data_IF_179118202404
#
_entry.id   IF_179118202404
#
_cell.length_a   1.000
_cell.length_b   1.000
_cell.length_c   1.000
_cell.angle_alpha   90.00
_cell.angle_beta   90.00
_cell.angle_gamma   90.00
#
_symmetry.space_group_name_H-M   'P 1'
#
loop_
_entity.id
_entity.type
_entity.pdbx_description
1 polymer ?
#
# COMPACT_ATOMS: atom_id res chain seq x y z
N UNK A 1 -8.32 -15.68 -18.03
CA UNK A 1 -7.93 -15.20 -16.32
C UNK A 1 -7.62 -16.24 -15.88
N UNK A 2 -6.70 -16.07 -14.89
CA UNK A 2 -6.08 -17.11 -13.71
C UNK A 2 -7.25 -17.06 -12.91
N UNK A 3 -8.26 -18.57 -12.52
CA UNK A 3 -9.14 -18.45 -11.09
C UNK A 3 -8.23 -17.78 -10.01
N UNK A 4 -7.19 -17.61 -9.60
CA UNK A 4 -6.91 -16.61 -8.39
C UNK A 4 -7.26 -14.90 -9.11
N UNK A 5 -7.20 -14.50 -10.07
CA UNK A 5 -6.87 -13.44 -10.52
C UNK A 5 -8.24 -13.00 -10.50
N UNK A 6 -9.07 -14.06 -11.00
CA UNK A 6 -10.54 -13.70 -10.67
C UNK A 6 -11.18 -13.61 -9.65
N UNK A 7 -10.54 -14.59 -8.52
CA UNK A 7 -11.38 -14.10 -7.30
C UNK A 7 -10.59 -12.77 -6.78
N UNK A 8 -9.14 -12.45 -6.63
CA UNK A 8 -8.66 -10.76 -6.54
C UNK A 8 -10.10 -9.86 -7.18
N UNK A 9 -10.02 -10.00 -8.10
CA UNK A 9 -10.93 -8.79 -8.94
C UNK A 9 -12.30 -9.21 -8.58
N UNK A 10 -12.94 -9.96 -8.21
CA UNK A 10 -14.22 -10.26 -7.71
C UNK A 10 -14.16 -9.69 -6.54
N UNK A 11 -13.32 -10.23 -5.18
CA UNK A 11 -13.14 -10.06 -3.95
C UNK A 11 -13.19 -8.08 -3.60
N UNK A 12 -12.00 -8.18 -4.30
CA UNK A 12 -12.11 -6.29 -4.51
C UNK A 12 -12.93 -5.51 -4.67
N UNK A 13 -13.58 -6.15 -6.17
CA UNK A 13 -14.97 -5.02 -6.04
C UNK A 13 -15.52 -5.21 -5.39
N UNK A 14 -15.74 -6.59 -4.62
CA UNK A 14 -16.65 -6.08 -3.36
C UNK A 14 -16.05 -4.94 -2.85
N UNK A 15 -15.09 -4.99 -1.88
CA UNK A 15 -14.59 -3.83 -1.11
C UNK A 15 -15.18 -2.84 -1.57
N UNK A 16 -15.82 -1.85 -1.13
CA UNK A 16 -15.79 -0.34 -1.27
C UNK A 16 -15.46 0.72 -0.86
N UNK A 17 -14.47 0.78 0.06
CA UNK A 17 -13.18 1.37 0.73
C UNK A 17 -11.74 1.15 -0.31
N UNK A 18 -11.86 -0.06 -0.79
CA UNK A 18 -10.64 -0.06 -1.70
C UNK A 18 -11.05 0.38 -2.82
N UNK A 19 -12.11 0.37 -3.54
CA UNK A 19 -12.69 0.77 -4.77
C UNK A 19 -12.46 2.25 -5.06
N UNK A 20 -12.84 2.59 -3.66
CA UNK A 20 -12.99 4.40 -3.96
C UNK A 20 -11.45 4.37 -3.95
N UNK A 21 -10.39 4.20 -2.52
CA UNK A 21 -9.19 4.58 -3.24
C UNK A 21 -8.30 4.67 -4.65
N UNK A 22 -8.69 3.20 -4.97
CA UNK A 22 -8.38 2.52 -6.54
C UNK A 22 -9.10 4.24 -7.24
N UNK A 23 -10.27 4.51 -7.38
CA UNK A 23 -10.61 5.56 -7.89
C UNK A 23 -10.25 6.92 -7.77
N UNK A 24 -10.26 6.88 -6.51
CA UNK A 24 -9.39 8.29 -5.76
C UNK A 24 -8.27 8.34 -6.78
N UNK A 25 -7.12 7.78 -6.19
CA UNK A 25 -5.51 7.70 -7.01
C UNK A 25 -5.48 8.09 -8.36
N UNK A 26 -6.89 6.72 -9.60
CA UNK A 26 -6.92 7.22 -11.04
C UNK A 26 -6.96 8.43 -11.08
N UNK A 27 -7.86 9.08 -10.34
CA UNK A 27 -8.26 10.66 -10.74
C UNK A 27 -7.25 11.59 -10.16
N UNK A 28 -6.03 11.59 -9.14
CA UNK A 28 -5.73 12.54 -8.65
C UNK A 28 -4.71 12.69 -9.55
N UNK A 29 -4.12 11.64 -10.82
CA UNK A 29 -3.41 11.81 -12.14
C UNK A 29 -1.87 12.11 -12.06
N UNK A 30 -1.38 10.72 -11.04
CA UNK A 30 -0.54 11.15 -10.31
C UNK A 30 0.77 11.43 -11.31
N UNK A 31 2.09 11.54 -11.19
CA UNK A 31 3.17 11.61 -12.37
C UNK A 31 3.78 9.96 -12.18
N UNK A 32 3.79 9.44 -11.25
CA UNK A 32 4.40 8.33 -10.77
C UNK A 32 3.56 7.29 -10.88
N UNK A 33 4.49 5.79 -10.72
CA UNK A 33 3.51 4.06 -10.44
C UNK A 33 3.36 4.67 -9.13
N UNK A 34 2.18 3.99 -8.20
CA UNK A 34 1.58 3.27 -7.61
C UNK A 34 0.76 2.38 -7.16
N UNK A 35 0.78 1.90 -6.07
CA UNK A 35 0.66 0.43 -5.77
C UNK A 35 -0.13 0.91 -4.36
N UNK A 36 -1.43 -0.14 -4.13
CA UNK A 36 -2.04 -0.59 -2.51
C UNK A 36 -1.61 -1.70 -2.41
N UNK A 37 -1.05 -1.50 -1.06
CA UNK A 37 -0.33 -2.64 -0.44
C UNK A 37 -0.78 -3.74 -0.43
N UNK A 38 0.25 -4.85 -0.66
CA UNK A 38 -0.61 -6.95 -0.57
C UNK A 38 -0.99 -7.01 0.82
N UNK A 39 -1.01 -6.43 1.84
CA UNK A 39 -1.50 -7.12 2.94
C UNK A 39 -2.79 -7.19 3.24
N UNK A 40 -3.36 -5.77 2.94
CA UNK A 40 -4.44 -5.47 2.80
C UNK A 40 -5.28 -6.51 2.51
N UNK A 41 -5.28 -6.31 0.92
CA UNK A 41 -5.56 -7.13 -0.69
C UNK A 41 -5.54 -8.91 0.24
N UNK A 42 -4.83 -9.08 0.61
CA UNK A 42 -4.56 -10.69 1.38
C UNK A 42 -5.54 -10.41 2.36
N UNK A 43 -5.48 -9.81 3.48
CA UNK A 43 -6.55 -10.13 4.44
C UNK A 43 -8.20 -10.16 3.88
N UNK A 44 -8.77 -8.89 3.28
CA UNK A 44 -9.54 -8.90 2.04
C UNK A 44 -10.26 -10.54 1.73
N UNK A 45 -9.35 -11.13 1.00
CA UNK A 45 -9.60 -12.11 0.31
C UNK A 45 -10.05 -12.86 1.21
N UNK A 46 -8.80 -13.23 2.29
CA UNK A 46 -9.11 -14.38 3.46
C UNK A 46 -9.94 -13.90 4.21
N UNK A 47 -10.85 -13.06 4.36
CA UNK A 47 -11.85 -12.70 4.46
C UNK A 47 -13.21 -13.04 3.92
N UNK A 48 -13.01 -12.94 3.04
CA UNK A 48 -13.98 -13.16 1.79
C UNK A 48 -14.16 -14.90 1.58
N UNK A 49 -13.01 -15.26 1.68
CA UNK A 49 -12.97 -17.03 1.48
C UNK A 49 -13.61 -17.27 2.33
N UNK A 50 -13.17 -17.06 3.98
CA UNK A 50 -13.02 -17.12 5.55
C UNK A 50 -14.86 -17.04 5.80
N UNK A 51 -15.59 -16.70 5.06
CA UNK A 51 -17.03 -15.86 5.35
C UNK A 51 -17.26 -14.46 6.42
N UNK A 52 -16.01 -13.87 6.90
CA UNK A 52 -16.42 -13.23 7.42
C UNK A 52 -16.26 -11.48 7.33
N UNK A 53 -16.87 -10.97 7.56
CA UNK A 53 -16.82 -8.88 6.98
C UNK A 53 -15.62 -8.89 6.01
N UNK A 54 -16.03 -8.35 4.91
CA UNK A 54 -14.78 -8.21 3.78
C UNK A 54 -13.70 -7.12 4.32
N UNK A 55 -13.76 -6.26 5.26
CA UNK A 55 -13.60 -5.09 5.94
C UNK A 55 -12.85 -5.51 7.15
N UNK A 56 -12.91 -6.96 7.92
CA UNK A 56 -12.78 -7.29 9.30
C UNK A 56 -11.32 -6.86 9.77
N UNK A 57 -10.61 -6.74 10.75
CA UNK A 57 -9.56 -6.21 10.92
C UNK A 57 -8.69 -5.28 10.10
N UNK A 58 -9.24 -4.18 9.20
CA UNK A 58 -8.17 -3.90 8.51
C UNK A 58 -8.58 -2.50 9.34
N UNK A 59 -7.23 -1.83 9.65
CA UNK A 59 -7.16 -0.33 10.14
C UNK A 59 -6.81 0.66 9.05
N UNK A 60 -5.98 0.62 8.22
CA UNK A 60 -5.48 1.42 7.45
C UNK A 60 -5.32 0.60 6.20
N UNK A 61 -4.94 1.86 4.59
CA UNK A 61 -4.60 1.45 3.88
C UNK A 61 -2.68 1.61 3.28
N UNK A 62 -2.24 1.11 2.75
CA UNK A 62 -0.83 0.85 2.22
C UNK A 62 -0.88 1.76 1.01
N UNK A 63 -0.32 2.59 0.83
CA UNK A 63 -0.03 3.12 -0.28
C UNK A 63 1.39 3.25 -0.87
N UNK A 64 1.48 2.50 -1.83
CA UNK A 64 3.02 2.48 -2.00
C UNK A 64 3.51 3.32 -3.69
N UNK A 65 4.69 3.95 -3.15
CA UNK A 65 4.89 4.59 -4.58
C UNK A 65 6.14 5.20 -5.40
N UNK A 66 6.77 5.02 -6.38
CA UNK A 66 7.87 5.72 -6.40
C UNK A 66 7.90 6.90 -6.87
N UNK A 67 8.45 7.61 -6.71
CA UNK A 67 9.26 9.16 -7.26
C UNK A 67 10.60 9.47 -6.74
N UNK A 68 11.56 8.83 -7.60
CA UNK A 68 13.16 9.72 -7.13
C UNK A 68 13.27 11.07 -7.98
N UNK A 69 12.16 11.76 -8.52
CA UNK A 69 12.01 13.40 -8.86
C UNK A 69 11.72 13.57 -7.67
N UNK A 70 10.96 13.73 -6.63
CA UNK A 70 10.47 14.27 -5.74
C UNK A 70 10.98 13.57 -4.45
N UNK A 71 11.99 13.13 -3.70
CA UNK A 71 12.79 12.65 -2.23
C UNK A 71 12.55 13.92 -1.22
N UNK A 72 11.22 14.63 -1.17
CA UNK A 72 11.18 15.58 -0.06
C UNK A 72 10.56 15.00 0.76
N UNK A 73 10.92 14.93 2.39
CA UNK A 73 10.68 14.74 3.34
C UNK A 73 9.15 14.66 3.81
N UNK A 74 8.57 15.27 3.24
CA UNK A 74 6.96 15.63 3.54
C UNK A 74 5.95 15.34 2.16
N UNK A 75 6.72 14.84 1.01
CA UNK A 75 6.20 14.14 -0.67
C UNK A 75 5.24 12.95 0.45
N UNK A 76 5.00 12.25 1.08
CA UNK A 76 4.51 11.36 1.91
C UNK A 76 3.04 12.07 2.26
N UNK A 77 3.30 12.65 3.65
CA UNK A 77 2.23 13.68 3.70
C UNK A 77 1.57 14.67 3.06
N UNK A 78 2.10 15.16 1.90
CA UNK A 78 1.76 15.78 0.72
C UNK A 78 0.34 14.85 0.02
N UNK A 79 0.83 13.60 -0.47
CA UNK A 79 -0.06 12.62 -0.66
C UNK A 79 -1.44 12.24 -0.15
N UNK A 80 -0.84 12.17 1.35
CA UNK A 80 -2.10 11.12 2.61
C UNK A 80 -3.35 12.76 2.22
N UNK A 81 -2.32 14.04 2.88
CA UNK A 81 -3.27 15.65 2.97
C UNK A 81 -4.26 15.60 1.67
N UNK A 82 -3.77 14.94 0.27
CA UNK A 82 -5.02 14.94 -0.87
C UNK A 82 -5.80 13.66 -0.90
N UNK A 83 -5.35 12.90 -0.41
CA UNK A 83 -6.16 11.67 -0.14
C UNK A 83 -7.56 11.77 0.79
N UNK A 84 -7.33 11.97 1.91
CA UNK A 84 -7.76 12.56 3.18
C UNK A 84 -9.23 13.66 2.59
N UNK A 85 -8.59 14.77 2.00
CA UNK A 85 -8.94 15.58 1.28
C UNK A 85 -10.17 15.75 0.57
N UNK A 86 -9.81 14.32 -0.71
CA UNK A 86 -10.91 13.67 -1.42
C UNK A 86 -12.18 13.34 -0.89
N UNK A 87 -11.09 12.28 0.29
CA UNK A 87 -12.40 10.93 1.61
C UNK A 87 -12.05 11.32 2.36
N UNK A 88 -12.85 12.66 2.72
CA UNK A 88 -12.90 12.95 4.04
C UNK A 88 -13.93 12.76 4.66
N UNK A 89 -15.09 11.90 4.98
CA UNK A 89 -15.59 10.47 5.99
C UNK A 89 -14.93 9.18 5.60
N UNK A 90 -13.66 8.68 5.59
CA UNK A 90 -12.90 7.56 4.88
C UNK A 90 -12.77 6.88 6.55
N UNK A 91 -13.07 5.96 6.73
CA UNK A 91 -13.27 4.74 7.78
C UNK A 91 -11.56 4.53 8.31
N UNK A 92 -10.68 4.73 7.23
CA UNK A 92 -9.58 3.76 7.27
C UNK A 92 -8.98 4.70 7.50
N UNK A 93 -6.91 4.99 8.01
CA UNK A 93 -6.03 5.64 7.70
C UNK A 93 -5.48 5.11 6.56
N UNK A 94 -4.27 6.67 6.31
CA UNK A 94 -3.62 5.79 4.69
C UNK A 94 -2.31 6.34 5.02
N UNK A 95 -1.83 4.43 5.02
CA UNK A 95 -0.30 4.67 5.21
C UNK A 95 0.49 5.18 4.04
N UNK A 96 1.51 6.04 3.73
CA UNK A 96 1.73 6.77 2.19
C UNK A 96 3.58 6.36 1.90
N UNK A 97 3.52 5.81 1.45
CA UNK A 97 5.26 5.10 1.04
C UNK A 97 5.84 5.74 -0.29
N UNK A 98 7.07 6.75 -0.40
CA UNK A 98 7.42 6.46 -1.41
C UNK A 98 8.66 5.56 -1.04
N UNK A 99 9.01 4.76 -1.82
CA UNK A 99 9.84 3.51 -1.97
C UNK A 99 11.17 4.22 -1.96
N UNK A 100 11.51 5.00 -3.55
CA UNK A 100 12.70 6.30 -3.25
C UNK A 100 13.51 6.29 -2.36
N UNK A 101 12.57 7.35 -1.15
CA UNK A 101 13.14 7.21 -0.14
C UNK A 101 13.68 6.42 1.12
N UNK A 102 12.88 5.47 0.95
CA UNK A 102 13.41 4.13 2.06
C UNK A 102 14.48 3.97 2.24
N UNK A 103 15.81 4.07 1.46
CA UNK A 103 16.86 3.94 2.41
C UNK A 103 17.21 5.57 2.86
N UNK A 104 16.68 6.50 2.98
CA UNK A 104 17.17 7.69 3.49
C UNK A 104 16.65 7.38 5.09
N UNK A 105 16.00 6.58 5.34
CA UNK A 105 15.38 6.52 6.94
C UNK A 105 15.25 5.33 7.05
N UNK A 106 15.60 3.82 6.73
CA UNK A 106 16.06 2.70 6.94
C UNK A 106 16.97 1.93 8.23
N UNK A 107 18.42 2.78 7.52
CA UNK A 107 19.27 2.46 8.48
C UNK A 107 18.72 3.16 9.88
N UNK A 108 18.89 3.79 9.90
CA UNK A 108 18.57 4.68 10.96
C UNK A 108 17.73 4.36 12.53
N UNK A 109 16.56 3.49 11.24
CA UNK A 109 15.33 3.25 12.21
C UNK A 109 15.69 1.45 12.56
N UNK A 110 16.36 1.03 12.37
CA UNK A 110 16.47 -0.82 12.27
C UNK A 110 17.55 -0.79 12.17
N UNK A 111 18.72 0.00 12.34
CA UNK A 111 20.31 -0.67 12.07
C UNK A 111 21.40 -1.10 11.17
N UNK A 112 20.67 -0.99 9.99
CA UNK A 112 21.19 -1.84 9.09
C UNK A 112 21.04 -1.11 7.89
N UNK A 113 21.57 -1.40 6.76
CA UNK A 113 21.77 -0.20 5.33
C UNK A 113 20.57 -1.16 4.62
N UNK A 114 19.74 -0.19 3.95
CA UNK A 114 18.69 -1.03 2.93
C UNK A 114 19.42 -0.39 1.46
N UNK A 115 19.56 -1.35 0.62
CA UNK A 115 20.08 -0.93 -0.80
C UNK A 115 18.67 -0.04 -1.50
N UNK A 116 19.04 0.56 -2.04
CA UNK A 116 17.72 1.31 -2.98
C UNK A 116 17.56 0.36 -4.77
N UNK A 117 15.90 -0.38 -4.09
CA UNK A 117 15.78 -1.06 -4.99
C UNK A 117 14.95 -0.25 -5.91
N UNK A 118 14.99 -0.04 -7.29
CA UNK A 118 14.27 0.35 -8.22
C UNK A 118 13.00 -0.40 -8.66
N UNK A 119 12.93 -1.20 -7.86
CA UNK A 119 11.71 -2.30 -8.46
C UNK A 119 10.63 -2.30 -7.30
N UNK A 120 9.73 -1.56 -7.72
CA UNK A 120 7.99 -1.49 -6.41
C UNK A 120 7.69 -2.87 -6.65
N UNK A 121 8.20 -3.76 -7.83
CA UNK A 121 7.30 -5.54 -7.56
C UNK A 121 8.10 -6.23 -6.65
N UNK A 122 9.09 -5.72 -5.95
CA UNK A 122 10.04 -6.60 -4.94
C UNK A 122 9.79 -6.77 -3.28
N UNK A 123 9.54 -5.30 -3.11
CA UNK A 123 8.98 -4.64 -1.94
C UNK A 123 7.66 -5.13 -1.20
N UNK A 124 7.07 -4.44 -2.20
CA UNK A 124 5.30 -4.51 -2.14
C UNK A 124 4.60 -6.06 -1.92
N UNK A 125 5.39 -7.06 -2.11
CA UNK A 125 4.69 -8.32 -2.25
C UNK A 125 4.99 -9.04 -1.13
N UNK A 126 5.52 -8.58 -0.49
CA UNK A 126 6.76 -9.11 0.74
C UNK A 126 6.24 -8.10 1.97
N UNK A 127 4.83 -9.26 2.49
CA UNK A 127 4.78 -9.61 4.16
C UNK A 127 5.84 -10.53 4.26
N UNK A 128 7.07 -9.87 4.64
CA UNK A 128 8.01 -10.77 4.73
C UNK A 128 8.44 -10.69 6.35
N UNK A 129 8.20 -11.97 7.21
CA UNK A 129 8.55 -11.82 8.32
C UNK A 129 10.16 -11.10 8.45
N UNK A 130 10.24 -9.67 8.95
CA UNK A 130 11.91 -9.84 10.01
C UNK A 130 12.50 -11.10 9.61
N UNK A 131 13.59 -11.17 9.23
CA UNK A 131 14.74 -11.64 9.43
C UNK A 131 15.30 -11.22 10.66
N UNK A 132 14.82 -11.94 11.76
CA UNK A 132 15.42 -11.29 12.78
C UNK A 132 17.28 -11.98 12.80
N UNK A 133 18.22 -10.91 12.73
CA UNK A 133 19.62 -11.26 12.78
C UNK A 133 20.03 -12.68 13.37
N UNK A 134 19.28 -13.97 13.34
CA UNK A 134 19.84 -14.80 14.56
C UNK A 134 19.35 -16.60 13.98
N UNK A 135 19.18 -16.41 12.47
CA UNK A 135 19.37 -18.04 11.93
C UNK A 135 20.47 -17.93 11.23
#
# INVERSE_FOLDING_TARGET
MNINEELLVRTISKSEPITKVLQTLKELNLPFEYYIGAGRITNTIWNDISGYPIEYGISDIDIVYYDEYNMESDSEKKLKDKLESKLWNFQFDFDVKNQARVHLWYESKFGFPSNPTPLLKQQSIAGQPLQLPWE
#
